data_IF_776184874364
#
_entry.id   IF_776184874364
#
_cell.length_a   1.000
_cell.length_b   1.000
_cell.length_c   1.000
_cell.angle_alpha   90.00
_cell.angle_beta   90.00
_cell.angle_gamma   90.00
#
_symmetry.space_group_name_H-M   'P 1'
#
loop_
_entity.id
_entity.type
_entity.pdbx_description
1 polymer ?
#
# COMPACT_ATOMS: atom_id res chain seq x y z
N UNK A 1 -27.99 -80.72 32.30
CA UNK A 1 -27.31 -79.39 32.31
C UNK A 1 -27.27 -77.89 31.03
N UNK A 2 -28.51 -77.27 32.04
CA UNK A 2 -29.02 -76.22 31.17
C UNK A 2 -28.37 -74.61 31.49
N UNK A 3 -27.77 -74.21 30.39
CA UNK A 3 -26.27 -73.38 30.52
C UNK A 3 -27.78 -71.87 30.58
N UNK A 4 -27.31 -70.99 31.54
CA UNK A 4 -28.28 -69.83 31.83
C UNK A 4 -27.04 -68.36 31.19
N UNK A 5 -27.24 -67.47 30.70
CA UNK A 5 -26.86 -66.11 30.85
C UNK A 5 -25.90 -65.95 30.98
N UNK A 6 -25.32 -64.93 29.52
CA UNK A 6 -25.08 -63.15 30.67
C UNK A 6 -25.14 -62.68 28.75
N UNK A 7 -26.22 -62.13 28.71
CA UNK A 7 -25.94 -60.46 27.47
C UNK A 7 -25.44 -59.59 28.31
N UNK A 8 -24.19 -58.65 27.65
CA UNK A 8 -24.08 -57.04 28.25
C UNK A 8 -24.61 -56.10 27.85
N UNK A 9 -25.37 -55.58 28.00
CA UNK A 9 -26.05 -54.25 27.46
C UNK A 9 -25.13 -53.00 27.68
N UNK A 10 -24.05 -52.64 26.25
CA UNK A 10 -23.30 -51.39 26.78
C UNK A 10 -24.12 -50.19 26.36
N UNK A 11 -24.27 -49.69 27.51
CA UNK A 11 -25.31 -48.45 27.22
C UNK A 11 -23.83 -47.19 26.51
N UNK A 12 -23.95 -47.15 25.07
CA UNK A 12 -23.13 -45.70 24.67
C UNK A 12 -23.70 -44.81 25.52
N UNK A 13 -22.97 -43.98 25.95
CA UNK A 13 -23.42 -42.39 26.09
C UNK A 13 -22.64 -41.41 25.16
N UNK A 14 -23.38 -41.20 23.68
CA UNK A 14 -23.17 -40.62 22.85
C UNK A 14 -23.34 -39.48 23.48
N UNK A 15 -22.23 -38.74 23.31
CA UNK A 15 -22.25 -36.91 23.35
C UNK A 15 -22.84 -36.76 22.08
N UNK A 16 -23.91 -36.91 21.58
CA UNK A 16 -24.82 -35.63 21.24
C UNK A 16 -24.50 -34.46 20.79
N UNK A 17 -23.40 -33.64 20.02
CA UNK A 17 -23.43 -32.57 20.13
C UNK A 17 -24.87 -31.87 19.76
N UNK A 18 -25.01 -30.96 20.32
CA UNK A 18 -26.57 -30.03 20.24
C UNK A 18 -26.39 -29.49 18.88
N UNK A 19 -27.05 -30.11 18.01
CA UNK A 19 -27.57 -29.48 16.66
C UNK A 19 -27.82 -27.83 16.72
N UNK A 20 -27.00 -26.68 16.51
CA UNK A 20 -27.15 -25.55 16.58
C UNK A 20 -26.56 -24.63 15.76
N UNK A 21 -27.22 -23.34 15.82
CA UNK A 21 -26.66 -22.61 14.91
C UNK A 21 -25.39 -21.84 15.39
N UNK A 22 -24.15 -21.95 14.56
CA UNK A 22 -22.73 -21.08 15.66
C UNK A 22 -21.88 -20.20 13.95
N UNK A 23 -21.98 -18.59 14.92
CA UNK A 23 -21.46 -17.62 14.14
C UNK A 23 -19.82 -18.01 14.06
N UNK A 24 -19.16 -17.49 13.28
CA UNK A 24 -17.40 -17.21 13.34
C UNK A 24 -17.53 -16.10 12.28
N UNK A 25 -16.92 -15.27 12.91
CA UNK A 25 -16.24 -13.71 12.32
C UNK A 25 -14.67 -13.75 11.86
N UNK A 26 -14.28 -13.70 10.73
CA UNK A 26 -12.97 -13.23 10.16
C UNK A 26 -12.16 -12.23 10.87
N UNK A 27 -12.60 -11.30 11.49
CA UNK A 27 -11.80 -11.06 13.32
C UNK A 27 -12.82 -10.29 14.14
N UNK A 28 -12.76 -10.00 15.12
CA UNK A 28 -13.63 -9.00 16.45
C UNK A 28 -12.40 -7.74 16.30
N UNK A 29 -11.45 -7.94 16.31
CA UNK A 29 -10.43 -6.67 16.13
C UNK A 29 -10.19 -5.72 14.96
N UNK A 30 -10.46 -4.80 14.89
CA UNK A 30 -10.06 -4.37 13.63
C UNK A 30 -9.23 -2.79 14.01
N UNK A 31 -7.96 -2.88 14.00
CA UNK A 31 -6.61 -1.78 14.38
C UNK A 31 -6.62 -1.08 13.00
N UNK A 32 -7.40 0.08 13.00
CA UNK A 32 -6.75 0.84 11.54
C UNK A 32 -5.68 1.39 11.78
N UNK A 33 -4.79 1.18 12.62
CA UNK A 33 -3.42 2.32 12.66
C UNK A 33 -3.57 3.98 13.09
N UNK A 34 -3.26 4.45 12.32
CA UNK A 34 -3.41 5.80 12.35
C UNK A 34 -4.17 6.58 11.03
N UNK A 35 -5.44 7.19 11.71
CA UNK A 35 -6.24 7.57 10.82
C UNK A 35 -6.40 9.20 10.22
N UNK A 36 -6.63 9.97 10.03
CA UNK A 36 -6.97 11.41 9.58
C UNK A 36 -8.36 11.94 10.23
N UNK A 37 -8.47 12.87 11.61
CA UNK A 37 -9.75 13.34 11.66
C UNK A 37 -10.35 13.91 10.45
N UNK A 38 -11.44 13.11 10.63
CA UNK A 38 -12.51 13.57 8.94
C UNK A 38 -11.99 13.24 8.07
N UNK A 39 -11.97 11.92 8.14
CA UNK A 39 -11.61 10.51 7.27
C UNK A 39 -13.14 9.41 7.66
N UNK A 40 -13.41 8.46 6.57
CA UNK A 40 -14.23 7.50 6.84
C UNK A 40 -13.28 6.29 6.81
N UNK A 41 -12.73 5.50 7.92
CA UNK A 41 -12.37 3.98 7.88
C UNK A 41 -13.37 2.99 7.37
N UNK A 42 -13.10 2.72 6.53
CA UNK A 42 -13.96 1.24 6.00
C UNK A 42 -13.21 0.11 6.08
N UNK A 43 -13.70 -1.39 6.44
CA UNK A 43 -12.95 -2.26 6.76
C UNK A 43 -14.40 -3.37 6.21
N UNK A 44 -13.75 -4.69 5.94
CA UNK A 44 -14.96 -5.97 6.02
C UNK A 44 -14.39 -6.75 7.09
N UNK A 45 -15.96 -7.23 7.57
CA UNK A 45 -16.01 -8.44 8.71
C UNK A 45 -16.81 -9.60 7.74
N UNK A 46 -15.78 -10.78 7.25
CA UNK A 46 -16.57 -12.14 7.06
C UNK A 46 -17.44 -12.74 8.33
N UNK A 47 -18.62 -13.03 7.86
CA UNK A 47 -19.35 -13.76 8.65
C UNK A 47 -19.67 -14.68 8.34
N UNK A 48 -20.01 -15.86 8.93
CA UNK A 48 -20.04 -17.52 8.21
C UNK A 48 -20.68 -18.35 9.44
N UNK A 49 -21.93 -19.03 9.24
CA UNK A 49 -22.55 -19.87 10.03
C UNK A 49 -21.52 -21.26 9.35
N UNK A 50 -20.77 -21.79 10.45
CA UNK A 50 -20.25 -22.74 11.11
C UNK A 50 -20.92 -23.70 12.24
N UNK A 51 -22.05 -23.64 11.77
CA UNK A 51 -23.13 -24.58 12.60
C UNK A 51 -23.55 -25.50 11.41
N UNK A 52 -24.53 -26.41 11.99
CA UNK A 52 -25.54 -27.06 11.04
C UNK A 52 -27.35 -27.16 11.29
N UNK A 53 -27.31 -25.62 11.99
CA UNK A 53 -28.71 -24.71 11.75
C UNK A 53 -28.40 -23.79 11.16
N UNK A 54 -29.32 -23.00 10.70
CA UNK A 54 -29.57 -21.51 10.20
C UNK A 54 -29.03 -20.62 11.51
N UNK A 55 -28.24 -19.70 11.14
CA UNK A 55 -27.86 -18.69 12.01
C UNK A 55 -28.35 -17.30 11.65
N UNK A 56 -28.84 -16.69 12.71
CA UNK A 56 -29.75 -15.30 12.24
C UNK A 56 -29.19 -14.03 12.99
N UNK A 57 -29.10 -12.85 12.19
CA UNK A 57 -28.14 -11.73 12.56
C UNK A 57 -29.41 -11.15 13.37
N UNK A 58 -30.28 -11.17 14.40
CA UNK A 58 -30.95 -10.41 14.91
C UNK A 58 -31.31 -9.59 15.22
N UNK A 59 -30.27 -8.26 15.47
CA UNK A 59 -29.86 -6.96 15.67
C UNK A 59 -27.91 -6.71 15.45
N UNK A 60 -27.78 -5.50 14.88
CA UNK A 60 -26.72 -4.58 15.18
C UNK A 60 -26.88 -3.82 16.04
N UNK A 61 -25.66 -3.75 16.91
CA UNK A 61 -25.36 -1.98 17.56
C UNK A 61 -24.25 -1.49 17.36
N UNK A 62 -24.27 -0.32 17.59
CA UNK A 62 -23.34 0.38 17.52
C UNK A 62 -23.33 1.49 18.82
N UNK A 63 -22.10 1.90 19.21
CA UNK A 63 -22.15 2.74 20.80
C UNK A 63 -21.92 4.06 19.70
N UNK A 64 -21.41 4.09 18.92
CA UNK A 64 -21.55 5.73 18.26
C UNK A 64 -22.14 5.85 17.00
N UNK A 65 -22.62 7.46 16.72
CA UNK A 65 -23.80 7.52 15.20
C UNK A 65 -22.31 7.85 14.64
N UNK A 66 -21.04 7.72 14.65
CA UNK A 66 -20.27 7.78 14.01
C UNK A 66 -19.76 6.57 13.03
N UNK A 67 -20.55 5.47 13.32
CA UNK A 67 -20.62 4.06 12.90
C UNK A 67 -21.57 3.38 12.06
N UNK A 68 -21.57 3.09 10.65
CA UNK A 68 -22.54 2.70 10.23
C UNK A 68 -21.50 1.26 9.42
N UNK A 69 -22.69 0.12 8.80
CA UNK A 69 -22.83 -0.88 8.10
C UNK A 69 -23.56 -0.91 7.30
N UNK A 70 -23.07 -2.26 6.39
CA UNK A 70 -23.71 -2.61 5.26
C UNK A 70 -23.36 -4.07 5.16
N UNK A 71 -24.87 -4.58 5.22
CA UNK A 71 -25.10 -6.38 5.47
C UNK A 71 -25.97 -6.51 4.61
N UNK A 72 -25.44 -7.73 3.82
CA UNK A 72 -26.09 -8.10 1.99
C UNK A 72 -26.80 -9.00 3.00
N UNK A 73 -26.97 -9.48 3.61
CA UNK A 73 -27.51 -11.03 4.12
C UNK A 73 -27.75 -11.23 5.54
N UNK A 74 -28.89 -11.34 6.48
CA UNK A 74 -29.02 -11.76 8.12
C UNK A 74 -29.07 -13.56 8.09
N UNK A 75 -29.86 -13.82 7.54
CA UNK A 75 -30.00 -15.62 7.61
C UNK A 75 -29.20 -16.10 6.81
N UNK A 76 -28.05 -16.98 7.42
CA UNK A 76 -27.18 -17.50 6.89
C UNK A 76 -27.54 -18.97 7.12
N UNK A 77 -27.55 -19.37 5.70
CA UNK A 77 -27.84 -21.49 5.92
C UNK A 77 -26.55 -22.12 6.29
N UNK A 78 -26.38 -23.46 6.83
CA UNK A 78 -25.15 -23.84 7.29
C UNK A 78 -23.99 -23.70 6.20
N UNK A 79 -23.26 -23.82 6.44
CA UNK A 79 -21.96 -23.40 5.58
C UNK A 79 -21.54 -22.06 4.84
N UNK A 80 -22.59 -21.03 4.97
CA UNK A 80 -22.83 -19.45 3.84
C UNK A 80 -22.37 -18.62 5.20
N UNK A 81 -21.53 -18.18 3.94
CA UNK A 81 -20.90 -16.27 4.34
C UNK A 81 -21.46 -15.54 3.52
N UNK A 82 -21.30 -14.34 4.35
CA UNK A 82 -21.60 -12.82 3.99
C UNK A 82 -20.24 -11.93 4.54
N UNK A 83 -20.18 -10.88 3.53
CA UNK A 83 -19.75 -10.07 4.11
C UNK A 83 -20.07 -8.74 4.63
N UNK A 84 -20.01 -7.95 5.61
CA UNK A 84 -20.32 -7.17 6.48
C UNK A 84 -19.20 -6.03 5.54
N UNK A 85 -19.53 -4.93 5.80
CA UNK A 85 -18.50 -3.43 5.43
C UNK A 85 -18.87 -2.85 6.58
N UNK A 86 -17.83 -2.46 7.54
CA UNK A 86 -18.29 -1.46 8.50
C UNK A 86 -17.17 0.04 7.93
N UNK A 87 -18.18 1.13 8.52
CA UNK A 87 -17.56 2.53 8.22
C UNK A 87 -17.90 3.10 9.82
N UNK A 88 -16.53 3.52 9.70
CA UNK A 88 -16.01 4.79 11.38
C UNK A 88 -15.28 5.64 10.45
N UNK A 89 -16.84 7.13 10.78
CA UNK A 89 -16.25 8.38 10.55
C UNK A 89 -15.68 8.72 11.75
N UNK A 90 -14.25 9.62 11.39
CA UNK A 90 -13.35 9.66 12.61
C UNK A 90 -13.40 11.50 13.16
N UNK A 91 -14.64 11.86 12.34
CA UNK A 91 -14.24 13.51 12.66
C UNK A 91 -14.44 13.93 13.78
N UNK A 92 -13.83 15.00 13.82
CA UNK A 92 -13.84 15.41 15.69
C UNK A 92 -12.75 14.30 16.32
N UNK A 93 -12.23 13.34 16.09
CA UNK A 93 -11.93 12.30 16.97
C UNK A 93 -10.20 12.10 17.46
N UNK A 94 -9.49 13.29 17.03
CA UNK A 94 -8.39 14.18 17.36
C UNK A 94 -7.85 14.30 18.72
N UNK A 95 -9.43 15.08 19.23
CA UNK A 95 -9.19 15.51 20.75
C UNK A 95 -9.34 14.70 21.90
N UNK A 96 -9.80 13.22 21.20
CA UNK A 96 -9.91 12.09 22.47
C UNK A 96 -9.00 11.45 22.77
N UNK A 97 -9.01 11.10 24.23
CA UNK A 97 -7.58 10.29 24.26
C UNK A 97 -7.71 8.80 22.99
N UNK A 98 -6.12 8.80 23.01
CA UNK A 98 -5.85 7.77 22.02
C UNK A 98 -5.33 6.59 22.70
N UNK A 99 -5.73 5.35 21.74
CA UNK A 99 -6.20 4.80 20.37
C UNK A 99 -7.69 5.06 21.16
N UNK A 100 -8.57 6.03 20.33
CA UNK A 100 -10.22 5.62 20.04
C UNK A 100 -10.83 4.87 19.71
N UNK A 101 -11.38 4.05 20.79
CA UNK A 101 -12.41 2.69 20.77
C UNK A 101 -14.10 2.86 20.56
N UNK A 102 -14.53 2.01 19.44
CA UNK A 102 -15.94 2.00 19.32
C UNK A 102 -16.39 0.63 18.91
N UNK A 103 -17.16 0.02 19.15
CA UNK A 103 -17.51 -1.24 19.03
C UNK A 103 -18.85 -1.26 18.20
N UNK A 104 -19.28 -2.38 17.25
CA UNK A 104 -20.27 -3.09 16.49
C UNK A 104 -20.36 -4.31 16.90
N UNK A 105 -21.51 -4.43 17.83
CA UNK A 105 -22.02 -5.95 18.25
C UNK A 105 -22.87 -6.50 17.51
N UNK A 106 -23.01 -7.46 16.91
CA UNK A 106 -23.84 -8.36 16.37
C UNK A 106 -24.79 -9.36 17.49
N UNK A 107 -25.82 -9.24 17.50
CA UNK A 107 -26.46 -10.53 18.23
C UNK A 107 -27.31 -11.47 17.52
N UNK A 108 -27.30 -12.53 17.70
CA UNK A 108 -27.54 -13.56 17.30
C UNK A 108 -28.18 -14.44 17.68
N UNK A 109 -29.02 -15.65 16.87
CA UNK A 109 -29.54 -17.10 17.67
C UNK A 109 -28.56 -17.72 18.06
N UNK A 110 -27.02 -17.60 18.11
CA UNK A 110 -26.25 -19.13 18.43
C UNK A 110 -26.44 -18.63 19.83
N UNK A 111 -26.58 -20.24 20.76
CA UNK A 111 -26.80 -20.46 21.97
C UNK A 111 -25.31 -20.20 22.51
N UNK A 112 -24.23 -19.94 22.35
CA UNK A 112 -22.97 -19.84 22.99
C UNK A 112 -22.08 -18.60 22.82
N UNK A 113 -23.11 -17.88 21.15
CA UNK A 113 -22.26 -16.83 21.11
C UNK A 113 -23.34 -15.66 21.04
N UNK A 114 -24.58 -15.76 22.16
CA UNK A 114 -25.70 -14.54 21.54
C UNK A 114 -25.15 -13.19 21.02
N UNK A 115 -23.87 -12.82 21.56
CA UNK A 115 -23.40 -11.20 21.30
C UNK A 115 -21.92 -11.24 20.81
N UNK A 116 -21.98 -10.60 19.27
CA UNK A 116 -19.97 -10.68 19.15
C UNK A 116 -19.95 -9.10 18.31
N UNK A 117 -18.89 -8.51 19.47
CA UNK A 117 -18.48 -7.48 19.76
C UNK A 117 -17.39 -7.71 19.02
N UNK A 118 -16.96 -6.37 17.99
CA UNK A 118 -16.15 -6.17 16.67
C UNK A 118 -15.74 -4.95 16.42
N UNK A 119 -14.34 -4.76 17.61
CA UNK A 119 -14.07 -3.67 18.05
C UNK A 119 -12.94 -3.05 16.76
N UNK A 120 -13.44 -1.83 16.78
CA UNK A 120 -12.06 -1.00 15.87
C UNK A 120 -11.78 0.26 16.02
N UNK A 121 -10.67 -0.03 16.79
CA UNK A 121 -9.43 0.87 17.18
C UNK A 121 -8.51 1.19 16.27
N UNK A 122 -8.23 2.89 16.77
CA UNK A 122 -6.53 2.97 16.43
C UNK A 122 -6.21 4.70 16.61
N UNK A 123 -5.70 5.26 16.17
CA UNK A 123 -5.17 6.80 16.78
C UNK A 123 -5.89 8.04 15.51
N UNK A 124 -6.86 8.57 15.81
CA UNK A 124 -6.79 9.36 15.27
C UNK A 124 -6.30 10.73 14.94
N UNK A 125 -5.83 11.43 14.37
CA UNK A 125 -4.67 12.91 14.71
C UNK A 125 -5.47 14.11 13.15
N UNK A 126 -5.07 15.01 13.39
CA UNK A 126 -4.93 16.31 12.65
C UNK A 126 -3.70 16.09 12.09
N UNK A 127 -3.05 15.62 10.73
CA UNK A 127 -2.42 16.27 10.55
C UNK A 127 -1.53 17.25 9.88
N UNK A 128 -0.06 16.88 10.02
CA UNK A 128 0.26 18.39 9.84
C UNK A 128 0.81 18.25 8.23
N UNK A 129 1.12 19.26 7.69
CA UNK A 129 1.36 19.04 6.43
C UNK A 129 2.85 18.40 5.13
N UNK A 130 3.56 17.91 6.72
CA UNK A 130 4.48 16.52 6.29
C UNK A 130 4.15 15.18 6.38
N UNK A 131 2.58 14.97 7.13
CA UNK A 131 2.08 13.75 7.53
C UNK A 131 1.38 13.26 6.19
N UNK A 132 1.14 11.92 5.95
CA UNK A 132 0.34 11.98 5.32
C UNK A 132 -0.40 9.86 5.58
N UNK A 133 -1.25 9.09 5.19
CA UNK A 133 -1.43 7.81 5.67
C UNK A 133 -0.98 7.47 4.56
N UNK A 134 -1.09 5.92 4.68
CA UNK A 134 -0.36 5.01 3.82
C UNK A 134 -1.43 4.76 2.37
N UNK A 135 -2.63 4.52 2.62
CA UNK A 135 -4.14 5.16 1.68
C UNK A 135 -3.53 6.06 0.88
N UNK A 136 -2.95 7.61 1.64
CA UNK A 136 -2.54 7.94 0.30
C UNK A 136 -0.93 7.85 -0.78
N UNK A 137 -0.32 7.40 0.31
CA UNK A 137 0.49 6.65 -0.84
C UNK A 137 -0.19 5.53 -2.15
N UNK A 138 -0.58 4.57 -1.15
CA UNK A 138 -1.18 3.70 -2.12
C UNK A 138 -2.30 4.22 -3.25
N UNK A 139 -3.02 4.99 -3.06
CA UNK A 139 -3.63 5.80 -4.32
C UNK A 139 -3.20 6.57 -5.01
N UNK A 140 -2.28 7.15 -4.83
CA UNK A 140 -1.16 7.85 -6.11
C UNK A 140 0.22 6.84 -6.31
N UNK A 141 0.21 5.61 -5.82
CA UNK A 141 1.51 5.13 -6.15
C UNK A 141 1.64 4.10 -7.77
N UNK A 142 2.92 4.78 -8.07
CA UNK A 142 3.05 4.19 -9.50
C UNK A 142 5.12 4.06 -9.53
N UNK A 143 5.13 3.13 -10.33
CA UNK A 143 6.82 2.58 -10.68
C UNK A 143 7.07 3.38 -11.51
N UNK A 144 8.49 3.79 -11.61
CA UNK A 144 9.20 4.21 -12.87
C UNK A 144 10.54 2.80 -13.17
N UNK A 145 10.28 2.56 -14.33
CA UNK A 145 11.66 1.96 -15.08
C UNK A 145 12.63 2.73 -16.11
N UNK A 146 13.45 2.18 -15.52
CA UNK A 146 14.68 3.01 -16.87
C UNK A 146 15.46 1.37 -17.41
N UNK A 147 14.34 0.99 -18.79
CA UNK A 147 14.88 0.24 -19.20
C UNK A 147 16.07 0.16 -20.38
N UNK A 148 16.97 0.99 -20.11
CA UNK A 148 18.88 1.33 -20.30
C UNK A 148 19.25 -0.10 -20.11
N UNK A 149 20.69 -0.27 -20.19
CA UNK A 149 21.36 -1.11 -19.68
C UNK A 149 21.83 -0.08 -18.44
N UNK A 150 22.84 -0.88 -17.58
CA UNK A 150 22.84 -0.73 -16.50
C UNK A 150 23.94 0.33 -16.09
N UNK A 151 24.79 0.37 -17.29
CA UNK A 151 26.04 1.57 -17.13
C UNK A 151 25.41 2.83 -17.56
N UNK A 152 24.74 3.08 -18.37
CA UNK A 152 23.95 4.23 -18.73
C UNK A 152 22.75 4.87 -17.94
N UNK A 153 22.23 3.55 -17.04
CA UNK A 153 21.36 3.88 -16.09
C UNK A 153 22.45 5.02 -14.64
N UNK A 154 23.79 4.24 -14.75
CA UNK A 154 24.32 4.43 -14.21
C UNK A 154 25.00 5.99 -13.69
N UNK A 155 25.53 6.36 -15.36
CA UNK A 155 25.75 7.66 -15.34
C UNK A 155 24.76 8.59 -15.31
N UNK A 156 23.60 8.58 -15.56
CA UNK A 156 22.43 9.57 -15.20
C UNK A 156 21.00 9.15 -15.64
N UNK A 157 20.09 8.99 -14.61
CA UNK A 157 18.69 8.37 -15.42
C UNK A 157 17.50 9.57 -14.02
N UNK A 158 16.49 9.65 -14.44
CA UNK A 158 15.12 10.42 -13.56
C UNK A 158 15.08 9.97 -12.22
N UNK A 159 15.34 10.68 -11.25
CA UNK A 159 15.25 10.54 -9.68
C UNK A 159 14.28 9.57 -9.22
N UNK A 160 15.02 8.56 -8.75
CA UNK A 160 13.55 7.46 -8.12
C UNK A 160 13.06 6.12 -8.88
N UNK A 161 14.15 6.13 -10.45
CA UNK A 161 13.75 5.23 -11.21
C UNK A 161 14.48 3.90 -11.18
N UNK A 162 13.65 2.73 -11.28
CA UNK A 162 14.41 1.49 -10.77
C UNK A 162 14.84 0.82 -12.40
N UNK A 163 16.37 0.59 -12.16
CA UNK A 163 17.18 -0.33 -13.17
C UNK A 163 16.63 -1.33 -14.05
N UNK A 164 15.63 -1.69 -15.03
CA UNK A 164 14.99 -3.01 -15.37
C UNK A 164 15.54 -2.85 -17.04
N UNK A 165 16.59 -3.10 -17.12
CA UNK A 165 16.97 -3.55 -18.88
C UNK A 165 15.83 -4.60 -19.41
N UNK A 166 15.98 -3.60 -21.05
CA UNK A 166 14.55 -4.38 -21.64
C UNK A 166 14.52 -5.70 -21.34
N UNK A 167 16.01 -6.43 -21.81
CA UNK A 167 16.24 -7.62 -21.87
C UNK A 167 15.56 -8.53 -20.63
N UNK A 168 15.69 -8.19 -19.73
CA UNK A 168 15.92 -8.54 -18.28
C UNK A 168 14.15 -8.53 -17.91
N UNK A 169 12.97 -7.75 -18.64
CA UNK A 169 11.92 -7.19 -18.16
C UNK A 169 11.06 -8.65 -17.76
N UNK A 170 11.08 -9.67 -18.83
CA UNK A 170 10.10 -10.61 -19.17
C UNK A 170 10.62 -11.33 -17.22
N UNK A 171 11.51 -11.59 -17.07
CA UNK A 171 11.64 -12.45 -15.82
C UNK A 171 11.19 -11.50 -14.89
N UNK A 172 11.22 -10.22 -14.83
CA UNK A 172 10.10 -9.49 -13.85
C UNK A 172 8.55 -9.12 -13.61
N UNK A 173 7.86 -10.29 -15.05
CA UNK A 173 6.57 -10.06 -14.99
C UNK A 173 5.87 -10.20 -13.78
N UNK A 174 6.62 -11.31 -12.79
CA UNK A 174 5.70 -12.00 -11.84
C UNK A 174 5.75 -10.68 -10.35
N UNK A 175 6.89 -10.36 -10.65
CA UNK A 175 7.46 -9.23 -9.39
C UNK A 175 6.53 -7.63 -9.43
N UNK A 176 6.33 -7.66 -10.84
CA UNK A 176 5.51 -6.33 -11.45
C UNK A 176 4.57 -6.37 -10.52
N UNK A 177 4.16 -4.95 -10.15
CA UNK A 177 2.66 -4.48 -9.55
C UNK A 177 1.39 -4.62 -10.61
N UNK A 178 0.65 -5.33 -11.29
CA UNK A 178 -0.10 -5.54 -12.13
C UNK A 178 -1.22 -4.35 -12.29
N UNK A 179 -1.70 -4.09 -11.54
CA UNK A 179 -2.68 -3.44 -10.95
C UNK A 179 -2.06 -1.93 -10.51
N UNK A 180 -1.03 -1.33 -10.72
CA UNK A 180 -0.81 -0.10 -10.48
C UNK A 180 0.08 0.29 -11.96
N UNK A 181 0.16 2.12 -11.60
CA UNK A 181 0.31 2.86 -13.02
C UNK A 181 2.00 2.05 -12.79
N UNK A 182 2.65 2.11 -13.90
CA UNK A 182 4.10 1.81 -14.67
C UNK A 182 4.35 2.84 -15.65
N UNK A 183 5.68 3.64 -15.27
CA UNK A 183 5.75 4.50 -16.48
C UNK A 183 7.25 4.08 -16.81
N UNK A 184 7.50 3.39 -18.01
CA UNK A 184 8.54 3.34 -18.65
C UNK A 184 9.43 4.06 -19.46
N UNK A 185 10.80 3.99 -19.81
CA UNK A 185 11.30 4.96 -20.25
C UNK A 185 12.98 4.37 -20.52
N UNK A 186 13.48 4.49 -22.08
CA UNK A 186 14.83 4.12 -22.31
C UNK A 186 15.40 5.52 -22.93
N UNK A 187 15.73 5.82 -23.51
CA UNK A 187 16.96 6.88 -24.50
C UNK A 187 15.94 7.53 -24.95
N UNK A 188 15.18 7.01 -26.21
CA UNK A 188 14.35 7.32 -27.33
C UNK A 188 12.95 7.34 -27.42
N UNK A 189 12.35 6.14 -26.54
CA UNK A 189 11.40 5.92 -26.06
C UNK A 189 11.00 4.52 -27.48
N UNK A 190 11.79 3.86 -27.91
CA UNK A 190 11.49 2.48 -28.89
C UNK A 190 12.04 1.23 -28.21
N UNK A 191 12.56 1.12 -27.08
CA UNK A 191 12.71 0.05 -26.43
C UNK A 191 11.18 0.23 -25.55
N UNK A 192 10.94 1.11 -24.96
CA UNK A 192 9.56 1.52 -24.25
C UNK A 192 8.28 1.19 -24.88
N UNK A 193 8.61 1.08 -26.26
CA UNK A 193 7.24 1.07 -26.89
C UNK A 193 7.08 -0.71 -26.56
N UNK A 194 8.18 -1.47 -26.59
CA UNK A 194 8.46 -3.13 -26.44
C UNK A 194 8.16 -3.18 -25.13
N UNK A 195 8.14 -2.46 -24.36
CA UNK A 195 8.01 -2.90 -22.71
C UNK A 195 6.72 -2.94 -23.12
N UNK A 196 6.16 -1.77 -23.15
CA UNK A 196 4.67 -1.50 -23.23
C UNK A 196 3.94 -2.88 -23.75
N UNK A 197 4.23 -3.17 -24.98
CA UNK A 197 3.76 -4.42 -26.44
C UNK A 197 3.84 -5.55 -24.85
N UNK A 198 5.16 -6.40 -24.41
CA UNK A 198 5.54 -7.56 -23.39
C UNK A 198 4.17 -6.92 -22.48
N UNK A 199 4.52 -6.47 -21.76
CA UNK A 199 3.93 -6.00 -20.33
C UNK A 199 1.90 -6.14 -20.70
N UNK A 200 1.80 -5.38 -21.59
CA UNK A 200 0.46 -5.58 -22.29
C UNK A 200 -0.53 -6.98 -22.33
N UNK A 201 0.57 -7.73 -23.38
CA UNK A 201 0.43 -9.29 -23.25
C UNK A 201 -0.14 -9.84 -21.84
N UNK A 202 0.90 -9.49 -21.10
CA UNK A 202 0.67 -10.44 -19.67
C UNK A 202 0.09 -9.18 -18.81
N UNK A 203 -1.06 -8.34 -19.48
CA UNK A 203 -1.72 -8.04 -18.66
C UNK A 203 -2.11 -6.70 -17.41
N UNK A 204 -0.96 -6.03 -18.08
CA UNK A 204 -0.57 -4.65 -17.11
C UNK A 204 -1.68 -3.52 -18.51
N UNK A 205 -2.45 -3.50 -17.66
CA UNK A 205 -3.33 -2.13 -18.50
C UNK A 205 -3.16 -1.21 -18.21
N UNK A 206 -2.55 -0.58 -17.03
CA UNK A 206 -1.95 0.65 -16.99
C UNK A 206 -0.38 0.93 -17.37
N UNK A 207 -0.06 0.22 -18.02
CA UNK A 207 1.99 0.67 -18.00
C UNK A 207 1.57 1.61 -19.29
N UNK A 208 2.12 2.46 -19.08
CA UNK A 208 2.77 3.43 -20.29
C UNK A 208 4.06 4.00 -20.76
N UNK A 209 4.15 4.19 -21.72
CA UNK A 209 6.13 4.52 -22.09
C UNK A 209 5.79 6.31 -21.55
N UNK A 210 6.72 6.47 -21.32
CA UNK A 210 6.81 8.08 -21.39
C UNK A 210 7.67 8.17 -22.89
N UNK A 211 6.58 9.29 -23.34
CA UNK A 211 6.72 9.87 -25.19
C UNK A 211 7.87 10.00 -25.48
N UNK A 212 8.90 9.69 -26.25
CA UNK A 212 10.48 10.10 -26.80
C UNK A 212 11.44 9.53 -25.67
N UNK A 213 11.13 8.80 -24.77
CA UNK A 213 12.41 8.58 -23.45
C UNK A 213 12.69 9.91 -22.69
N UNK A 214 14.08 9.56 -22.22
CA UNK A 214 14.44 11.04 -22.08
C UNK A 214 15.09 11.70 -23.23
N UNK A 215 15.34 11.66 -24.53
CA UNK A 215 15.16 12.69 -25.35
C UNK A 215 13.56 13.06 -25.54
N UNK A 216 13.02 13.12 -25.26
CA UNK A 216 11.56 13.54 -25.27
C UNK A 216 11.17 14.21 -23.80
N UNK A 217 11.68 13.99 -22.90
CA UNK A 217 12.02 14.30 -21.62
C UNK A 217 12.57 15.64 -21.86
N UNK A 218 13.78 15.49 -22.21
CA UNK A 218 15.23 16.73 -22.06
C UNK A 218 14.40 17.68 -23.10
N UNK A 219 14.07 17.16 -24.27
CA UNK A 219 13.06 18.68 -25.35
C UNK A 219 12.24 19.31 -24.52
N UNK A 220 11.42 18.84 -23.97
CA UNK A 220 10.13 19.40 -22.86
C UNK A 220 10.41 19.90 -21.43
N UNK A 221 11.42 19.31 -20.91
CA UNK A 221 11.81 19.85 -19.41
C UNK A 221 13.23 19.77 -18.78
N UNK A 222 14.23 19.71 -19.78
CA UNK A 222 15.72 19.72 -19.84
C UNK A 222 15.81 18.82 -18.88
N UNK A 223 16.57 19.11 -17.75
CA UNK A 223 17.40 18.33 -16.90
C UNK A 223 16.26 17.78 -15.44
N UNK A 224 15.04 18.56 -15.86
CA UNK A 224 14.43 18.16 -14.61
C UNK A 224 14.03 16.84 -13.85
N UNK A 225 14.33 16.58 -13.01
CA UNK A 225 14.48 15.17 -12.15
C UNK A 225 15.88 14.42 -12.49
N UNK A 226 16.61 14.84 -13.56
CA UNK A 226 17.71 13.92 -13.26
C UNK A 226 17.97 14.03 -12.23
N UNK A 227 19.04 12.86 -12.06
CA UNK A 227 20.61 12.73 -10.82
C UNK A 227 21.40 12.07 -12.07
N UNK A 228 22.92 12.57 -11.37
CA UNK A 228 23.89 12.51 -12.04
C UNK A 228 24.87 11.72 -11.28
N UNK A 229 25.47 10.43 -11.76
CA UNK A 229 26.80 10.18 -10.80
C UNK A 229 27.98 10.72 -10.87
N UNK A 230 28.63 11.35 -9.26
CA UNK A 230 29.83 11.67 -9.26
C UNK A 230 30.71 11.92 -10.35
N UNK A 231 31.25 12.90 -10.69
CA UNK A 231 32.03 13.68 -11.69
C UNK A 231 31.44 13.13 -13.11
N UNK A 232 29.96 12.66 -13.36
CA UNK A 232 29.41 12.98 -14.48
C UNK A 232 29.31 14.31 -15.06
N UNK A 233 29.53 14.67 -16.21
CA UNK A 233 28.83 16.15 -16.53
C UNK A 233 27.58 15.66 -17.67
N UNK A 234 26.79 16.50 -16.60
CA UNK A 234 25.23 16.28 -17.18
C UNK A 234 25.14 17.17 -18.99
N UNK A 235 24.67 15.88 -19.64
CA UNK A 235 24.63 15.88 -21.08
C UNK A 235 23.31 15.79 -21.88
N UNK A 236 22.89 16.42 -22.79
CA UNK A 236 21.72 16.09 -23.26
C UNK A 236 21.86 14.54 -24.07
N UNK A 237 20.55 13.70 -23.51
CA UNK A 237 20.67 12.38 -23.87
C UNK A 237 20.07 12.43 -26.04
N UNK A 238 20.73 11.81 -26.34
CA UNK A 238 20.67 11.88 -27.90
C UNK A 238 20.07 10.70 -28.53
N UNK A 239 19.56 11.06 -29.84
CA UNK A 239 18.87 10.32 -30.58
C UNK A 239 17.34 10.69 -31.34
N UNK A 240 16.78 10.40 -31.68
CA UNK A 240 15.36 10.74 -32.70
C UNK A 240 14.01 10.32 -31.59
N UNK A 241 13.65 11.32 -30.64
CA UNK A 241 12.60 10.69 -30.03
C UNK A 241 11.36 9.88 -30.84
N UNK A 242 11.20 8.50 -30.29
CA UNK A 242 9.62 7.81 -30.40
C UNK A 242 8.64 7.78 -29.98
N UNK A 243 7.75 8.10 -30.51
CA UNK A 243 6.48 8.41 -29.78
C UNK A 243 5.99 6.56 -30.44
N UNK A 244 5.55 5.65 -29.73
CA UNK A 244 4.57 4.31 -29.85
C UNK A 244 3.35 4.54 -29.48
N UNK A 245 2.54 3.57 -29.20
CA UNK A 245 1.00 3.96 -28.91
C UNK A 245 0.96 3.85 -27.11
N UNK A 246 0.00 4.10 -26.18
CA UNK A 246 0.03 3.98 -24.88
C UNK A 246 1.11 4.92 -23.99
N UNK A 247 1.33 5.80 -24.82
CA UNK A 247 2.58 7.04 -24.23
C UNK A 247 1.86 8.10 -22.93
N UNK A 248 2.68 8.83 -22.55
CA UNK A 248 2.12 9.80 -21.79
C UNK A 248 3.74 10.82 -21.87
N UNK A 249 2.89 12.32 -21.79
CA UNK A 249 3.72 12.90 -21.62
C UNK A 249 4.80 13.38 -20.95
N UNK A 250 5.96 13.89 -20.87
CA UNK A 250 7.26 14.39 -20.09
C UNK A 250 6.68 14.72 -18.48
N UNK A 251 6.12 16.09 -19.30
CA UNK A 251 4.62 17.13 -18.56
C UNK A 251 3.71 16.45 -17.66
N UNK A 252 2.95 15.69 -17.71
CA UNK A 252 1.93 14.78 -17.74
C UNK A 252 2.88 14.08 -16.14
N UNK A 253 4.13 13.37 -16.13
CA UNK A 253 4.66 12.22 -15.35
C UNK A 253 5.51 13.42 -14.07
N UNK A 254 6.48 14.62 -14.72
CA UNK A 254 5.99 15.74 -13.84
C UNK A 254 5.77 16.48 -12.81
N UNK A 255 3.88 16.59 -13.56
CA UNK A 255 3.07 17.50 -12.66
C UNK A 255 2.83 16.44 -11.04
N UNK A 256 2.67 15.14 -11.40
CA UNK A 256 2.79 14.23 -10.49
C UNK A 256 4.01 13.71 -9.86
N UNK A 257 5.32 13.96 -10.10
CA UNK A 257 6.17 13.24 -9.86
C UNK A 257 6.70 13.06 -8.98
N UNK A 258 6.71 11.52 -8.28
CA UNK A 258 6.78 11.45 -6.56
C UNK A 258 8.02 10.16 -6.49
N UNK A 259 8.56 10.42 -5.03
CA UNK A 259 9.97 9.56 -5.37
C UNK A 259 9.63 9.06 -3.75
N UNK A 260 9.86 7.47 -3.46
CA UNK A 260 9.43 6.87 -2.37
C UNK A 260 10.95 6.83 -1.85
N UNK A 261 11.48 7.23 -0.53
CA UNK A 261 12.92 7.45 -0.03
C UNK A 261 12.77 6.29 1.67
N UNK A 262 13.27 5.68 1.59
CA UNK A 262 13.79 4.60 2.56
C UNK A 262 14.74 5.01 3.39
N UNK A 263 14.68 5.54 4.60
CA UNK A 263 15.28 6.25 5.72
C UNK A 263 16.01 5.43 6.03
N UNK A 264 15.53 4.10 6.74
CA UNK A 264 16.11 2.70 7.30
C UNK A 264 17.52 2.33 6.68
N UNK A 265 17.97 1.29 7.59
CA UNK A 265 19.45 0.90 7.38
C UNK A 265 19.22 0.09 6.06
N UNK A 266 20.37 -0.26 5.12
CA UNK A 266 20.16 -1.08 4.22
C UNK A 266 19.86 -2.42 4.05
N UNK A 267 20.44 -2.92 5.49
CA UNK A 267 20.25 -4.37 5.75
C UNK A 267 18.44 -4.68 6.02
N UNK A 268 17.37 -3.46 6.72
CA UNK A 268 16.12 -3.51 7.03
C UNK A 268 15.42 -3.42 5.48
N UNK A 269 15.91 -2.43 4.61
CA UNK A 269 15.74 -1.99 3.37
C UNK A 269 15.52 -3.33 2.28
N UNK A 270 16.41 -4.32 2.69
CA UNK A 270 17.11 -5.49 1.15
C UNK A 270 15.98 -6.92 2.16
N UNK A 271 15.98 -6.47 3.75
CA UNK A 271 14.70 -7.55 4.37
C UNK A 271 13.12 -7.55 3.78
N UNK A 272 12.94 -6.12 3.30
CA UNK A 272 11.70 -5.86 2.92
C UNK A 272 11.31 -4.58 2.92
N UNK A 273 11.26 -4.16 1.85
CA UNK A 273 10.91 -2.31 1.65
C UNK A 273 9.60 -2.23 0.45
N UNK A 274 9.27 -0.69 0.24
CA UNK A 274 8.20 -0.69 -0.85
C UNK A 274 8.95 -0.82 -1.79
N UNK A 275 8.04 -0.90 -3.28
CA UNK A 275 8.71 -0.75 -4.05
C UNK A 275 9.01 0.37 -5.12
N UNK A 276 10.10 0.11 -5.95
CA UNK A 276 10.01 1.95 -6.47
C UNK A 276 11.24 2.60 -5.58
N UNK A 277 11.40 2.21 -4.24
CA UNK A 277 11.75 3.15 -3.13
C UNK A 277 13.34 2.96 -3.50
N UNK A 278 13.71 4.50 -2.84
CA UNK A 278 15.08 4.15 -3.18
C UNK A 278 15.54 4.17 -1.14
N UNK A 279 16.96 3.44 -1.05
CA UNK A 279 17.27 3.51 -0.05
C UNK A 279 18.37 4.96 0.63
N UNK A 280 18.11 5.55 1.20
CA UNK A 280 18.86 6.69 1.42
C UNK A 280 19.21 6.38 3.15
N UNK A 281 19.96 6.21 3.35
CA UNK A 281 19.91 5.89 5.14
C UNK A 281 20.51 7.17 6.13
N UNK A 282 19.83 7.75 6.14
CA UNK A 282 19.75 9.43 6.81
C UNK A 282 19.70 9.69 8.23
N UNK A 283 20.66 9.57 9.40
CA UNK A 283 20.68 9.22 10.93
C UNK A 283 21.23 10.29 11.10
N UNK A 284 21.60 11.00 10.50
CA UNK A 284 22.07 12.27 11.10
C UNK A 284 21.67 13.61 10.30
N UNK A 285 22.09 14.91 11.11
CA UNK A 285 21.76 16.11 10.52
C UNK A 285 22.37 16.00 9.37
N UNK A 286 23.99 15.88 9.17
CA UNK A 286 24.96 15.40 8.35
C UNK A 286 24.64 14.85 7.18
N UNK A 287 24.40 14.16 7.07
CA UNK A 287 23.61 13.58 5.72
C UNK A 287 22.35 13.48 5.37
N UNK A 288 21.57 14.56 6.31
CA UNK A 288 20.35 15.18 5.71
C UNK A 288 20.34 15.94 4.81
N UNK A 289 21.70 16.99 5.38
CA UNK A 289 22.00 18.18 5.06
C UNK A 289 22.51 18.09 3.32
N UNK A 290 23.79 16.73 2.97
CA UNK A 290 24.24 16.69 2.30
C UNK A 290 23.42 15.99 1.17
N UNK A 291 22.57 15.32 1.76
CA UNK A 291 21.60 14.54 0.41
C UNK A 291 20.15 15.50 0.41
N UNK A 292 20.32 16.82 0.44
CA UNK A 292 19.40 17.46 0.38
C UNK A 292 19.93 18.78 -0.89
N UNK A 293 21.39 18.67 -0.68
CA UNK A 293 21.66 19.52 -1.78
C UNK A 293 22.04 18.62 -3.06
N UNK A 294 21.83 17.66 -3.04
CA UNK A 294 21.71 16.66 -4.21
C UNK A 294 20.43 16.27 -4.70
N UNK A 295 19.35 16.41 -4.08
CA UNK A 295 17.95 16.55 -4.76
C UNK A 295 18.11 17.66 -5.56
N UNK A 296 17.10 17.04 -6.89
CA UNK A 296 16.58 17.91 -7.84
C UNK A 296 15.93 18.95 -7.56
N UNK A 297 16.11 20.97 -8.20
CA UNK A 297 15.82 21.51 -7.99
C UNK A 297 14.45 21.71 -8.00
N UNK A 298 13.33 22.22 -7.34
CA UNK A 298 11.89 22.60 -8.09
C UNK A 298 11.56 23.63 -8.73
N UNK A 299 10.86 22.97 -9.89
CA UNK A 299 10.41 24.12 -10.92
C UNK A 299 9.18 24.79 -10.69
N UNK A 300 8.84 26.18 -10.92
CA UNK A 300 7.58 25.80 -10.52
C UNK A 300 6.67 25.60 -11.81
N UNK A 301 5.64 24.63 -11.23
CA UNK A 301 4.45 24.05 -11.98
C UNK A 301 4.97 22.04 -11.73
N UNK A 302 6.33 22.25 -11.45
CA UNK A 302 6.89 21.12 -10.84
C UNK A 302 7.56 20.81 -9.99
N UNK A 303 6.44 19.80 -8.67
CA UNK A 303 7.44 20.08 -7.49
C UNK A 303 7.64 18.15 -7.26
N UNK A 304 8.35 18.22 -7.08
CA UNK A 304 9.30 16.95 -6.65
C UNK A 304 8.51 16.73 -5.02
N UNK A 305 7.61 15.50 -5.20
CA UNK A 305 6.65 15.09 -4.05
C UNK A 305 7.58 13.96 -3.23
N UNK A 306 8.32 14.01 -2.20
CA UNK A 306 8.78 13.27 -1.37
C UNK A 306 8.08 12.43 -0.40
N UNK A 307 8.75 11.37 -0.32
CA UNK A 307 7.60 10.28 0.68
C UNK A 307 8.60 9.57 1.40
N UNK A 308 8.79 10.28 2.47
CA UNK A 308 10.04 9.48 3.32
C UNK A 308 9.38 8.41 4.11
N UNK A 309 10.15 7.23 4.62
CA UNK A 309 9.76 5.83 4.84
C UNK A 309 10.82 5.23 6.14
N UNK A 310 10.27 5.26 6.88
CA UNK A 310 11.00 4.38 7.77
C UNK A 310 10.29 3.53 8.56
N UNK A 311 10.42 2.42 9.99
CA UNK A 311 9.90 1.48 10.32
C UNK A 311 8.54 2.18 10.98
N UNK A 312 8.66 2.81 11.67
CA UNK A 312 7.59 3.48 12.62
C UNK A 312 6.80 5.04 12.30
N UNK A 313 7.55 5.53 10.93
CA UNK A 313 6.95 7.14 10.88
C UNK A 313 7.90 8.02 11.63
N UNK A 314 8.52 8.13 12.31
CA UNK A 314 9.06 8.80 13.58
C UNK A 314 10.14 9.89 12.84
N UNK A 315 11.22 9.14 12.82
CA UNK A 315 12.44 9.85 11.62
C UNK A 315 11.95 10.22 10.45
N UNK A 316 11.08 9.72 9.85
CA UNK A 316 10.69 9.65 8.49
C UNK A 316 9.68 10.89 8.72
N UNK A 317 8.84 11.46 9.75
CA UNK A 317 7.94 12.78 9.67
C UNK A 317 8.76 13.71 9.94
N UNK A 318 9.94 13.46 11.28
CA UNK A 318 11.22 14.62 10.98
C UNK A 318 12.16 14.84 9.97
N UNK A 319 12.22 14.21 8.99
CA UNK A 319 12.95 14.59 7.89
C UNK A 319 11.70 15.16 7.04
N UNK A 320 10.45 14.76 6.92
CA UNK A 320 9.85 15.07 5.99
C UNK A 320 8.93 16.69 6.31
N UNK A 321 9.06 17.36 8.10
CA UNK A 321 8.96 18.49 7.93
C UNK A 321 10.42 19.10 7.66
N UNK A 322 11.37 18.91 7.93
CA UNK A 322 12.77 19.69 7.54
C UNK A 322 12.70 19.86 6.02
N UNK A 323 12.74 19.03 4.95
CA UNK A 323 12.37 19.09 3.39
C UNK A 323 11.51 20.46 3.67
N UNK A 324 10.10 20.06 4.19
CA UNK A 324 9.30 20.88 3.36
C UNK A 324 10.34 22.89 4.19
N UNK A 325 10.42 22.54 4.85
CA UNK A 325 11.15 23.62 5.31
C UNK A 325 12.34 24.39 4.66
N UNK A 326 12.66 23.60 3.43
CA UNK A 326 14.22 23.24 2.74
C UNK A 326 13.66 23.65 1.15
N UNK A 327 12.99 23.70 0.72
CA UNK A 327 12.33 24.23 0.00
C UNK A 327 11.39 22.85 -1.15
N UNK A 328 11.25 21.55 -0.44
CA UNK A 328 10.31 20.68 -0.73
C UNK A 328 8.85 20.67 -0.45
N UNK A 329 7.84 21.48 -0.29
CA UNK A 329 6.66 22.07 0.16
C UNK A 329 6.11 20.77 0.36
N UNK A 330 6.30 19.93 -1.04
CA UNK A 330 5.17 18.85 -0.97
C UNK A 330 5.90 17.44 -0.60
N UNK A 331 7.41 17.30 0.62
CA UNK A 331 7.48 16.57 1.40
C UNK A 331 6.49 16.00 2.21
N UNK A 332 6.51 14.29 2.54
CA UNK A 332 5.28 14.08 3.44
C UNK A 332 6.05 12.67 3.90
N UNK A 333 6.09 12.12 5.23
CA UNK A 333 6.29 10.76 5.63
C UNK A 333 4.94 10.00 5.62
N UNK A 334 5.50 8.43 5.09
CA UNK A 334 4.60 7.40 5.45
C UNK A 334 4.13 7.73 7.22
N UNK A 335 2.89 8.20 7.38
CA UNK A 335 2.75 7.78 9.25
C UNK A 335 2.16 6.40 9.31
N UNK A 336 3.49 6.45 10.31
CA UNK A 336 3.28 5.47 11.28
C UNK A 336 4.38 4.00 10.30
N UNK A 337 5.25 4.71 9.47
CA UNK A 337 6.06 4.15 8.97
C UNK A 337 5.62 2.63 8.19
N UNK A 338 6.64 1.67 8.35
CA UNK A 338 6.35 0.68 7.20
C UNK A 338 5.57 -0.56 7.92
N UNK A 339 5.16 -0.21 9.15
CA UNK A 339 4.57 -0.94 10.30
C UNK A 339 3.31 -0.43 9.90
N UNK A 340 2.80 0.66 9.78
CA UNK A 340 1.49 0.61 9.27
C UNK A 340 0.93 0.57 7.61
N UNK A 341 1.97 0.64 7.18
CA UNK A 341 1.98 -0.44 5.51
C UNK A 341 1.52 -1.72 5.80
N UNK A 342 2.39 -2.37 6.58
CA UNK A 342 2.14 -3.90 6.64
C UNK A 342 0.55 -4.17 7.61
N UNK A 343 0.38 -3.57 8.31
CA UNK A 343 -0.80 -3.57 9.11
C UNK A 343 -2.18 -3.13 8.44
N UNK A 344 -2.39 -2.72 6.99
CA UNK A 344 -3.01 -2.48 5.94
C UNK A 344 -3.23 -3.19 4.96
N UNK A 345 -1.74 -3.24 4.41
CA UNK A 345 -1.84 -3.72 3.23
C UNK A 345 -0.71 -5.27 2.85
N UNK A 346 -0.56 -5.65 4.55
CA UNK A 346 0.70 -6.58 4.38
C UNK A 346 1.99 -6.72 3.45
N UNK A 347 2.01 -7.70 2.88
CA UNK A 347 3.43 -7.77 1.72
C UNK A 347 2.72 -7.02 0.21
N UNK A 348 1.93 -6.66 0.19
CA UNK A 348 1.66 -5.68 -0.99
C UNK A 348 2.68 -4.51 -1.26
N UNK A 349 2.94 -4.51 -2.83
CA UNK A 349 4.38 -3.78 -3.27
C UNK A 349 5.59 -3.98 -2.19
N UNK A 350 5.77 -4.77 -1.25
CA UNK A 350 6.80 -5.14 -0.89
C UNK A 350 7.68 -5.90 -1.48
N UNK A 351 9.01 -5.40 -2.00
CA UNK A 351 10.19 -5.90 -2.60
C UNK A 351 11.07 -6.49 -1.36
N UNK A 352 12.01 -7.51 -2.05
CA UNK A 352 13.06 -7.63 -1.00
C UNK A 352 14.22 -7.76 -1.91
N UNK A 353 15.64 -7.93 -1.40
CA UNK A 353 16.48 -7.62 -2.73
C UNK A 353 17.28 -9.12 -1.41
N UNK A 354 18.05 -10.06 -3.16
CA UNK A 354 18.83 -11.08 -2.51
C UNK A 354 20.34 -10.58 -2.11
#
# INVERSE_FOLDING_TARGET
MKKILLALALLGTGLVGLSAPKIQVSTELYDFGVAVDGTVVEFTVTITNVGDQRLTITRISYNCSCTSYELPKRDLNPGESVAMKIRFNTTGYSRYVQPVSQTVTLYTNDPTRPQVPITVRGTVKTLSAHEAPAKTLSDTFYLLLDLRDPEKYAQGHLFGAVNIPLSELEAWVEKLPKDRVIYVYDETGEKSAQAVTLLQQNGFMLVRAIRGGLVGWWQELGELFFVWAEGVTPSAPQGSPYSGTFTVTPSQVARGYQVIVDVRRPEEFKAGHLAGAINVPLFTQRELIAWVRTLPPQRQGYTLKLWIVDEDGTRACSIASYLRDHGYPEAKCLLGGMNSWRSQYQDELIWTEK
#
